data_IF_745321330296
#
_entry.id   IF_745321330296
#
_cell.length_a   1.000
_cell.length_b   1.000
_cell.length_c   1.000
_cell.angle_alpha   90.00
_cell.angle_beta   90.00
_cell.angle_gamma   90.00
#
_symmetry.space_group_name_H-M   'P 1'
#
loop_
_entity.id
_entity.type
_entity.pdbx_description
1 polymer ?
#
# COMPACT_ATOMS: atom_id res chain seq x y z
N UNK A 1 0.23 -7.81 -45.20
CA UNK A 1 -0.49 -7.10 -44.99
C UNK A 1 0.08 -5.59 -44.53
N UNK A 2 -0.32 -4.99 -45.24
CA UNK A 2 0.22 -3.56 -45.07
C UNK A 2 0.09 -2.79 -43.68
N UNK A 3 1.28 -2.68 -42.62
CA UNK A 3 1.18 -1.91 -41.33
C UNK A 3 0.08 -0.43 -41.79
N UNK A 4 -0.93 -1.02 -41.20
CA UNK A 4 -1.97 0.45 -40.58
C UNK A 4 -1.22 1.45 -39.41
N UNK A 5 -0.35 2.34 -40.65
CA UNK A 5 0.35 3.80 -39.30
C UNK A 5 -0.10 3.52 -37.83
N UNK A 6 -1.89 3.79 -37.88
CA UNK A 6 -2.28 4.22 -37.12
C UNK A 6 -2.72 3.11 -35.81
N UNK A 7 -2.75 1.98 -36.21
CA UNK A 7 -2.73 0.84 -35.71
C UNK A 7 -1.22 0.65 -34.85
N UNK A 8 -0.37 0.59 -35.89
CA UNK A 8 1.17 0.52 -35.22
C UNK A 8 1.28 1.64 -33.74
N UNK A 9 0.94 2.56 -34.24
CA UNK A 9 1.13 4.03 -32.89
C UNK A 9 -0.27 3.24 -31.73
N UNK A 10 -1.08 3.43 -31.67
CA UNK A 10 -2.27 2.81 -30.80
C UNK A 10 -1.36 1.49 -30.54
N UNK A 11 -0.90 0.10 -30.91
CA UNK A 11 -0.51 -0.89 -29.89
C UNK A 11 1.16 -0.51 -29.30
N UNK A 12 1.74 0.55 -29.70
CA UNK A 12 2.93 0.91 -29.31
C UNK A 12 2.45 1.62 -27.77
N UNK A 13 1.54 2.93 -28.24
CA UNK A 13 0.82 3.89 -26.91
C UNK A 13 0.73 2.43 -25.96
N UNK A 14 -0.54 1.43 -26.79
CA UNK A 14 -1.09 0.52 -25.20
C UNK A 14 0.00 -0.20 -24.61
N UNK A 15 1.20 -0.81 -25.10
CA UNK A 15 2.18 -1.44 -24.53
C UNK A 15 3.06 -0.47 -23.62
N UNK A 16 3.07 0.97 -23.67
CA UNK A 16 3.23 1.93 -22.73
C UNK A 16 2.31 1.68 -21.82
N UNK A 17 1.32 1.75 -21.67
CA UNK A 17 0.50 1.65 -20.45
C UNK A 17 0.43 -0.12 -20.07
N UNK A 18 0.58 -1.30 -20.97
CA UNK A 18 0.86 -2.28 -20.32
C UNK A 18 2.08 -2.23 -19.26
N UNK A 19 3.47 -1.64 -19.81
CA UNK A 19 4.54 -1.34 -19.07
C UNK A 19 4.01 -0.77 -17.48
N UNK A 20 3.33 -0.04 -17.27
CA UNK A 20 2.78 0.51 -15.83
C UNK A 20 2.07 -0.64 -15.00
N UNK A 21 0.98 -1.37 -16.19
CA UNK A 21 0.28 -2.58 -15.83
C UNK A 21 0.90 -3.56 -15.10
N UNK A 22 1.94 -4.03 -15.66
CA UNK A 22 3.08 -4.99 -15.45
C UNK A 22 3.63 -5.00 -13.97
N UNK A 23 3.94 -3.38 -14.02
CA UNK A 23 4.71 -3.23 -12.61
C UNK A 23 4.01 -3.24 -11.57
N UNK A 24 2.59 -3.03 -11.73
CA UNK A 24 1.61 -3.13 -10.49
C UNK A 24 0.64 -4.28 -10.50
N UNK A 25 0.87 -4.88 -11.52
CA UNK A 25 0.41 -6.72 -11.38
C UNK A 25 0.69 -7.17 -10.45
N UNK A 26 1.67 -7.25 -9.31
CA UNK A 26 2.06 -8.08 -7.94
C UNK A 26 1.90 -7.28 -6.84
N UNK A 27 1.77 -8.54 -5.44
CA UNK A 27 1.88 -7.89 -4.30
C UNK A 27 2.36 -7.23 -3.61
N UNK A 28 3.91 -7.34 -3.72
CA UNK A 28 4.90 -7.02 -3.11
C UNK A 28 4.97 -5.74 -3.54
N UNK A 29 4.86 -5.46 -4.92
CA UNK A 29 5.30 -3.98 -5.91
C UNK A 29 3.93 -3.12 -5.15
N UNK A 30 2.37 -3.67 -5.19
CA UNK A 30 1.34 -2.99 -4.39
C UNK A 30 1.95 -2.91 -3.05
N UNK A 31 2.10 -3.51 -2.42
CA UNK A 31 2.64 -2.90 -0.63
C UNK A 31 3.77 -2.21 -1.15
N UNK A 32 4.70 -2.35 -1.91
CA UNK A 32 5.95 -0.74 -1.71
C UNK A 32 4.86 0.25 -1.88
N UNK A 33 4.30 0.23 -3.04
CA UNK A 33 3.35 1.82 -3.19
C UNK A 33 2.86 2.09 -2.30
N UNK A 34 2.25 1.13 -1.67
CA UNK A 34 1.25 1.78 -0.28
C UNK A 34 2.40 2.48 0.59
N UNK A 35 3.49 1.65 1.19
CA UNK A 35 4.14 1.97 2.08
C UNK A 35 5.07 3.54 1.89
N UNK A 36 5.12 3.79 0.53
CA UNK A 36 5.57 4.72 0.03
C UNK A 36 4.89 5.75 -0.06
N UNK A 37 3.33 5.22 -0.44
CA UNK A 37 2.24 6.87 -0.31
C UNK A 37 2.36 7.23 1.07
N UNK A 38 2.93 6.85 2.44
CA UNK A 38 2.93 7.49 3.41
C UNK A 38 4.34 7.93 3.80
N UNK A 39 5.16 8.52 2.62
CA UNK A 39 6.42 8.73 2.41
C UNK A 39 7.81 8.61 2.25
N UNK A 40 8.49 8.68 1.81
CA UNK A 40 9.81 8.52 1.26
C UNK A 40 10.46 7.13 2.23
N UNK A 41 11.39 6.41 1.97
CA UNK A 41 11.39 5.24 2.81
C UNK A 41 12.73 4.71 2.18
N UNK A 42 14.32 4.24 2.79
CA UNK A 42 14.96 3.38 2.52
C UNK A 42 14.50 2.14 2.17
N UNK A 43 15.53 1.30 1.61
CA UNK A 43 15.25 -0.29 0.93
C UNK A 43 15.27 -0.79 2.08
N UNK A 44 15.66 -1.10 3.56
CA UNK A 44 15.63 -1.23 4.51
C UNK A 44 14.74 -0.99 5.17
N UNK A 45 13.87 0.22 5.78
CA UNK A 45 12.93 0.52 5.88
C UNK A 45 10.92 0.18 5.23
N UNK A 46 11.54 -0.18 3.90
CA UNK A 46 10.73 -0.90 3.33
C UNK A 46 10.52 -2.30 2.98
N UNK A 47 11.58 -2.91 3.14
CA UNK A 47 12.35 -4.70 3.80
C UNK A 47 11.56 -4.96 5.12
N UNK A 48 11.65 -4.38 5.74
CA UNK A 48 11.66 -4.48 7.00
C UNK A 48 10.07 -4.24 7.18
N UNK A 49 9.00 -3.53 6.66
CA UNK A 49 7.34 -2.80 7.10
C UNK A 49 6.91 -3.90 6.05
N UNK A 50 7.39 -4.61 5.28
CA UNK A 50 6.51 -5.55 4.41
C UNK A 50 7.11 -7.34 4.62
N UNK A 51 8.27 -7.24 5.69
CA UNK A 51 8.97 -8.45 5.82
C UNK A 51 8.90 -9.08 4.85
N UNK A 52 10.55 -8.82 4.01
CA UNK A 52 10.81 -9.75 3.34
C UNK A 52 12.03 -9.17 3.21
N UNK A 53 13.50 -10.06 3.05
CA UNK A 53 14.65 -9.68 2.26
C UNK A 53 15.17 -8.31 1.54
N UNK A 54 16.10 -7.47 1.87
CA UNK A 54 16.74 -6.46 1.38
C UNK A 54 17.04 -6.70 -0.58
N UNK A 55 17.45 -7.68 -0.79
CA UNK A 55 17.55 -8.52 -2.05
C UNK A 55 16.50 -8.25 -3.00
N UNK A 56 15.36 -9.01 -1.92
CA UNK A 56 13.80 -9.30 -3.14
C UNK A 56 13.09 -7.50 -3.14
N UNK A 57 13.31 -6.62 -2.11
CA UNK A 57 12.99 -5.39 -1.82
C UNK A 57 13.17 -4.34 -2.96
N UNK A 58 14.99 -4.45 -3.42
CA UNK A 58 15.69 -4.31 -4.48
C UNK A 58 15.44 -3.89 -5.81
N UNK A 59 15.24 -5.80 -5.70
CA UNK A 59 14.30 -6.24 -7.09
C UNK A 59 13.21 -5.61 -7.67
N UNK A 60 12.34 -5.54 -6.99
CA UNK A 60 10.74 -4.82 -6.91
C UNK A 60 10.72 -3.36 -7.11
N UNK A 61 11.86 -2.72 -6.10
CA UNK A 61 12.29 -1.66 -6.62
C UNK A 61 12.38 -0.75 -7.66
N UNK A 62 13.30 -1.46 -8.27
CA UNK A 62 14.27 -2.28 -9.60
C UNK A 62 13.03 -2.10 -11.00
N UNK A 63 11.85 -2.78 -10.76
CA UNK A 63 10.97 -2.70 -11.39
C UNK A 63 10.13 -1.47 -11.42
N UNK A 64 9.72 -1.24 -10.39
CA UNK A 64 8.74 0.04 -10.25
C UNK A 64 9.77 1.09 -10.90
N UNK A 65 10.52 1.58 -10.68
CA UNK A 65 11.95 2.64 -11.26
C UNK A 65 11.99 2.46 -12.79
N UNK A 66 12.07 1.43 -12.99
CA UNK A 66 11.84 1.11 -14.39
C UNK A 66 10.00 1.37 -15.18
N UNK A 67 9.05 1.42 -14.53
CA UNK A 67 8.14 1.67 -14.53
C UNK A 67 7.69 3.12 -14.72
N UNK A 68 8.76 3.73 -14.05
CA UNK A 68 8.55 5.53 -13.18
C UNK A 68 6.97 5.56 -12.60
N UNK A 69 7.22 5.04 -11.54
CA UNK A 69 6.20 4.57 -10.48
C UNK A 69 6.94 4.79 -9.04
N UNK A 70 7.93 4.74 -8.87
CA UNK A 70 8.84 5.41 -8.37
C UNK A 70 10.11 6.22 -8.33
N UNK A 71 10.75 7.24 -7.77
CA UNK A 71 11.77 7.64 -7.90
C UNK A 71 12.66 7.17 -6.62
N UNK A 72 14.16 7.60 -6.77
CA UNK A 72 14.59 7.41 -5.96
C UNK A 72 15.61 8.85 -5.64
N UNK A 73 16.02 9.12 -4.26
CA UNK A 73 16.62 10.72 -3.96
C UNK A 73 18.01 10.14 -2.90
N UNK A 74 19.20 10.78 -2.96
CA UNK A 74 19.79 10.84 -2.50
C UNK A 74 20.23 12.08 -1.03
N UNK A 75 20.00 11.34 -0.15
CA UNK A 75 20.08 12.25 0.85
C UNK A 75 21.37 12.22 1.72
N UNK A 76 22.81 12.37 1.61
CA UNK A 76 23.92 12.46 2.42
C UNK A 76 24.61 10.97 1.74
N UNK A 77 24.40 10.07 2.57
CA UNK A 77 25.18 8.49 2.35
C UNK A 77 23.67 7.59 2.18
N UNK A 78 22.68 8.00 2.27
CA UNK A 78 21.66 6.97 1.87
C UNK A 78 20.62 7.55 1.37
N UNK A 79 20.22 6.56 0.57
CA UNK A 79 19.20 6.46 -1.17
C UNK A 79 17.73 6.09 -0.33
N UNK A 80 17.07 7.04 -0.38
CA UNK A 80 15.30 7.10 -0.42
C UNK A 80 14.77 6.94 -1.50
N UNK A 81 13.80 6.09 -1.25
CA UNK A 81 12.33 5.88 -2.43
C UNK A 81 11.37 6.79 -2.33
N UNK A 82 10.73 7.37 -2.85
CA UNK A 82 9.16 8.13 -3.06
C UNK A 82 8.69 7.28 -4.14
N UNK A 83 7.01 7.71 -4.36
CA UNK A 83 6.43 7.83 -5.50
C UNK A 83 6.92 8.90 -6.36
N UNK A 84 6.67 8.41 -7.49
CA UNK A 84 7.48 9.48 -8.62
C UNK A 84 6.07 10.29 -8.62
N UNK A 85 5.24 9.83 -8.29
CA UNK A 85 4.07 11.65 -8.28
C UNK A 85 2.96 11.13 -7.69
N UNK A 86 1.92 11.65 -7.32
CA UNK A 86 0.54 11.54 -6.83
C UNK A 86 -0.40 10.76 -7.92
N UNK A 87 -0.07 10.83 -9.09
CA UNK A 87 -1.09 9.92 -10.02
C UNK A 87 -0.74 7.78 -9.37
N UNK A 88 0.24 8.15 -9.09
CA UNK A 88 0.80 6.55 -8.82
C UNK A 88 -0.03 6.30 -7.31
N UNK A 89 -0.40 7.14 -6.33
CA UNK A 89 -0.98 7.01 -5.39
C UNK A 89 -2.48 6.99 -5.71
N UNK A 90 -2.99 8.18 -6.98
CA UNK A 90 -4.22 7.77 -7.26
C UNK A 90 -5.06 6.31 -8.04
N UNK A 91 -3.66 5.83 -8.72
CA UNK A 91 -3.85 4.26 -9.30
C UNK A 91 -3.87 3.45 -8.27
N UNK A 92 -3.34 3.25 -7.39
CA UNK A 92 -3.30 2.37 -6.69
C UNK A 92 -4.97 2.83 -5.74
N UNK A 93 -5.90 3.87 -5.48
CA UNK A 93 -7.27 4.23 -4.57
C UNK A 93 -7.84 3.45 -5.63
N UNK A 94 -7.96 3.79 -7.40
CA UNK A 94 -8.45 3.64 -8.03
C UNK A 94 -8.70 2.03 -8.45
N UNK A 95 -7.63 1.14 -8.18
CA UNK A 95 -8.00 -0.16 -8.46
C UNK A 95 -8.37 -1.08 -6.96
N UNK A 96 -8.44 -0.29 -6.21
CA UNK A 96 -8.81 -0.96 -5.09
C UNK A 96 -10.21 -0.66 -4.85
N UNK A 97 -10.88 0.61 -5.17
CA UNK A 97 -11.84 0.87 -5.39
C UNK A 97 -12.84 -0.01 -6.30
N UNK A 98 -12.17 -0.48 -7.06
CA UNK A 98 -12.50 -1.06 -8.50
C UNK A 98 -12.96 -2.44 -7.93
N UNK A 99 -11.81 -3.23 -7.43
CA UNK A 99 -11.75 -4.66 -7.02
C UNK A 99 -12.60 -4.89 -5.52
N UNK A 100 -13.27 -3.52 -4.69
CA UNK A 100 -14.46 -4.01 -3.67
C UNK A 100 -15.61 -3.97 -4.84
N UNK A 101 -15.78 -3.19 -5.71
CA UNK A 101 -17.39 -2.90 -6.75
C UNK A 101 -17.25 -3.89 -7.83
N UNK A 102 -16.39 -4.57 -8.12
CA UNK A 102 -16.57 -5.81 -9.00
C UNK A 102 -16.23 -7.34 -8.33
N UNK A 103 -15.37 -7.81 -7.49
CA UNK A 103 -15.04 -8.99 -6.63
C UNK A 103 -15.91 -9.26 -5.36
N UNK A 104 -16.98 -9.85 -5.53
CA UNK A 104 -17.97 -10.36 -4.45
C UNK A 104 -16.88 -10.65 -3.61
N UNK A 105 -15.66 -11.12 -3.53
CA UNK A 105 -14.97 -11.67 -2.59
C UNK A 105 -14.18 -10.82 -1.40
N UNK A 106 -14.03 -9.60 -2.21
CA UNK A 106 -13.47 -8.54 -1.69
C UNK A 106 -14.28 -7.84 -0.70
N UNK A 107 -15.52 -7.80 -0.75
CA UNK A 107 -16.74 -7.71 0.29
C UNK A 107 -16.71 -8.74 1.50
N UNK A 108 -16.43 -9.96 1.04
CA UNK A 108 -16.71 -11.21 2.38
C UNK A 108 -15.33 -11.34 2.86
N UNK A 109 -14.18 -10.61 2.67
CA UNK A 109 -13.08 -10.51 3.36
C UNK A 109 -13.52 -9.33 4.29
N UNK A 110 -14.36 -8.38 4.41
CA UNK A 110 -14.80 -7.44 5.77
C UNK A 110 -15.59 -8.31 6.72
N UNK A 111 -16.23 -9.12 6.29
CA UNK A 111 -17.29 -10.16 7.16
C UNK A 111 -16.14 -10.94 8.01
N UNK A 112 -15.80 -11.64 7.23
CA UNK A 112 -14.35 -12.35 8.37
C UNK A 112 -13.85 -11.58 9.43
N UNK A 113 -14.01 -10.25 9.90
CA UNK A 113 -13.23 -9.34 10.46
C UNK A 113 -14.58 -8.73 11.22
N UNK A 114 -15.70 -8.53 10.72
CA UNK A 114 -17.03 -8.05 12.11
C UNK A 114 -16.69 -8.89 12.60
N UNK A 115 -16.28 -10.38 12.98
CA UNK A 115 -16.40 -11.76 13.70
C UNK A 115 -15.54 -11.21 14.98
N UNK A 116 -14.30 -10.34 14.89
CA UNK A 116 -13.93 -10.03 15.72
C UNK A 116 -14.37 -8.95 17.03
N UNK A 117 -14.26 -9.00 18.37
CA UNK A 117 -14.82 -8.16 19.20
C UNK A 117 -14.67 -6.83 19.03
N UNK A 118 -15.82 -6.20 17.80
CA UNK A 118 -15.40 -4.64 17.54
C UNK A 118 -16.51 -4.01 19.11
N UNK A 119 -15.58 -3.17 19.64
CA UNK A 119 -15.82 -2.19 20.60
C UNK A 119 -15.82 -0.93 20.12
N UNK A 120 -17.36 -0.03 20.23
CA UNK A 120 -16.68 1.43 19.79
C UNK A 120 -16.27 2.00 20.90
N UNK A 121 -15.40 2.81 20.99
CA UNK A 121 -14.75 4.16 22.31
C UNK A 121 -15.71 4.34 23.07
N UNK A 122 -17.16 4.70 22.43
CA UNK A 122 -17.96 5.11 23.18
C UNK A 122 -18.91 4.23 24.14
N UNK A 123 -18.09 2.42 24.00
CA UNK A 123 -19.08 1.35 24.93
C UNK A 123 -17.67 0.98 26.30
N UNK A 124 -16.15 1.28 25.86
CA UNK A 124 -15.83 1.52 26.57
C UNK A 124 -15.86 2.61 27.84
N UNK A 125 -16.14 3.98 27.82
CA UNK A 125 -16.30 4.52 28.61
C UNK A 125 -17.06 4.31 29.77
N UNK A 126 -18.28 3.70 29.45
CA UNK A 126 -19.15 3.15 30.25
C UNK A 126 -18.84 1.78 30.69
N UNK A 127 -17.71 1.25 30.95
CA UNK A 127 -17.25 -0.05 31.87
C UNK A 127 -16.45 0.66 32.84
N UNK A 128 -17.32 0.47 34.02
CA UNK A 128 -16.66 1.26 35.43
C UNK A 128 -15.50 -0.16 35.79
N UNK A 129 -14.16 0.38 34.72
CA UNK A 129 -13.31 -0.36 35.32
C UNK A 129 -12.12 0.23 35.09
N UNK A 130 -10.84 0.46 35.76
CA UNK A 130 -10.08 1.22 35.77
C UNK A 130 -9.07 1.51 34.37
N UNK A 131 -8.89 3.00 34.09
CA UNK A 131 -7.87 3.65 33.27
C UNK A 131 -7.92 2.90 31.98
N UNK A 132 -8.44 2.56 30.94
CA UNK A 132 -8.99 2.14 29.62
C UNK A 132 -7.53 2.86 29.26
N UNK A 133 -6.37 2.08 28.45
CA UNK A 133 -5.29 2.74 27.88
C UNK A 133 -5.79 2.27 26.27
N UNK A 134 -5.60 3.43 25.07
CA UNK A 134 -5.70 3.03 24.35
C UNK A 134 -4.55 2.94 23.56
N UNK A 135 -4.29 1.75 23.06
CA UNK A 135 -2.81 1.17 22.37
C UNK A 135 -3.17 1.51 20.73
N UNK A 136 -2.41 3.16 19.92
CA UNK A 136 -2.57 2.79 18.68
C UNK A 136 -1.00 2.41 18.15
N UNK A 137 -1.29 1.24 17.32
CA UNK A 137 -0.59 0.35 16.51
C UNK A 137 0.02 0.58 15.29
N UNK A 138 -0.29 1.79 14.90
CA UNK A 138 0.26 2.65 13.86
C UNK A 138 2.03 2.49 13.60
N UNK A 139 2.45 2.66 12.59
CA UNK A 139 4.33 2.85 12.64
C UNK A 139 4.18 4.26 13.05
N UNK A 140 5.47 5.02 13.69
CA UNK A 140 5.76 6.29 14.49
C UNK A 140 5.68 7.11 13.40
N UNK A 141 6.22 6.94 12.22
CA UNK A 141 5.97 7.80 11.04
C UNK A 141 4.81 8.00 10.20
N UNK A 142 3.36 6.80 10.13
CA UNK A 142 2.30 7.43 10.05
C UNK A 142 1.47 7.67 11.32
N UNK A 143 2.03 7.70 12.49
CA UNK A 143 0.96 8.35 13.53
C UNK A 143 1.53 10.26 13.53
N UNK A 144 2.66 10.60 13.29
CA UNK A 144 2.95 12.02 12.87
C UNK A 144 2.47 12.86 11.74
N UNK A 145 2.29 12.11 10.53
CA UNK A 145 1.79 12.48 9.43
C UNK A 145 0.16 12.76 9.00
N UNK A 146 -0.33 13.43 10.13
CA UNK A 146 -2.08 13.14 10.33
C UNK A 146 -2.76 13.56 8.86
N UNK A 147 -1.83 14.96 7.74
CA UNK A 147 -2.77 15.43 6.71
C UNK A 147 -3.38 14.51 5.37
N UNK A 148 -2.58 13.70 5.53
CA UNK A 148 -2.46 13.25 3.53
C UNK A 148 -3.79 12.12 3.50
N UNK A 149 -4.13 11.46 4.58
CA UNK A 149 -4.96 10.25 4.41
C UNK A 149 -5.99 10.08 5.54
N UNK A 150 -6.65 11.06 5.77
CA UNK A 150 -8.35 10.59 5.99
C UNK A 150 -9.11 9.48 5.35
N UNK A 151 -9.33 9.63 3.62
CA UNK A 151 -9.77 9.10 3.19
C UNK A 151 -9.13 7.22 2.75
N UNK A 152 -8.20 7.09 2.24
CA UNK A 152 -7.02 6.32 2.01
C UNK A 152 -6.54 5.78 3.10
N UNK A 153 -6.02 5.73 4.59
CA UNK A 153 -5.57 5.41 5.35
C UNK A 153 -7.28 4.37 6.02
N UNK A 154 -8.19 5.01 5.70
CA UNK A 154 -9.48 4.13 6.32
C UNK A 154 -9.96 3.04 5.58
N UNK A 155 -9.97 2.88 4.25
CA UNK A 155 -10.01 1.77 3.19
C UNK A 155 -8.52 0.43 3.76
N UNK A 156 -7.79 0.99 3.49
CA UNK A 156 -6.77 -0.11 3.31
C UNK A 156 -6.19 -0.11 4.56
N UNK A 157 -6.15 0.59 5.93
CA UNK A 157 -5.64 0.19 7.22
C UNK A 157 -7.06 -0.58 8.16
N UNK A 158 -8.01 -1.07 7.58
CA UNK A 158 -9.17 -2.17 7.60
C UNK A 158 -8.55 -3.46 6.62
N UNK A 159 -7.50 -3.59 5.95
CA UNK A 159 -6.83 -4.42 5.12
C UNK A 159 -5.67 -4.99 5.76
N UNK A 160 -4.64 -4.51 6.31
CA UNK A 160 -3.06 -4.39 6.41
C UNK A 160 -2.97 -4.23 8.10
N UNK A 161 -3.91 -3.81 8.47
CA UNK A 161 -3.29 -3.61 10.56
C UNK A 161 -4.24 -5.19 10.58
N UNK A 162 -4.64 -6.29 9.59
CA UNK A 162 -5.54 -7.17 9.79
C UNK A 162 -4.55 -8.60 9.58
N UNK A 163 -3.61 -8.14 8.69
CA UNK A 163 -2.29 -9.06 8.61
C UNK A 163 -1.39 -9.04 9.49
N UNK A 164 -1.12 -8.04 9.73
CA UNK A 164 -0.01 -8.04 10.97
C UNK A 164 -0.10 -8.68 12.10
N UNK A 165 -1.45 -9.44 13.04
CA UNK A 165 -1.46 -10.03 13.82
C UNK A 165 -1.24 -10.94 13.94
N UNK A 166 -0.40 -11.92 13.01
CA UNK A 166 -0.17 -13.18 12.57
C UNK A 166 1.31 -13.21 12.90
N UNK A 167 2.46 -12.32 13.65
CA UNK A 167 3.44 -12.33 12.98
C UNK A 167 4.41 -11.98 14.93
N UNK A 168 3.55 -11.42 15.54
CA UNK A 168 3.35 -11.82 17.33
C UNK A 168 3.03 -12.32 18.16
N UNK A 169 2.73 -13.17 18.25
CA UNK A 169 2.25 -14.43 19.24
C UNK A 169 3.51 -14.98 19.98
N UNK A 170 4.10 -14.19 21.06
CA UNK A 170 5.29 -14.97 21.46
C UNK A 170 4.99 -14.38 23.07
N UNK A 171 4.57 -15.57 24.08
CA UNK A 171 4.24 -15.72 25.36
C UNK A 171 2.80 -15.02 25.86
#
# INVERSE_FOLDING_TARGET
MQDNPAITYQNNAFDQVLRIGKAVSNLTRLKIIFILDQGPKSVEEIAKAINISVGTTSKNLQILKQGNLVKEEKSKNFVFYALANEQVSQLLVLLTNLAEKSLPEMRNLEKSYDTLPQTEISDLKNQNMATTYILDLRPTDEFNNVHLLELIIFHLMKLILKICHLSQIKM
#
